data_IF_853117439729
#
_entry.id   IF_853117439729
#
_cell.length_a   1.000
_cell.length_b   1.000
_cell.length_c   1.000
_cell.angle_alpha   90.00
_cell.angle_beta   90.00
_cell.angle_gamma   90.00
#
_symmetry.space_group_name_H-M   'P 1'
#
loop_
_entity.id
_entity.type
_entity.pdbx_description
1 polymer ?
#
# COMPACT_ATOMS: atom_id res chain seq x y z
N UNK A 1 -17.84 29.10 11.76
CA UNK A 1 -18.63 28.15 12.89
C UNK A 1 -18.21 26.88 13.25
N UNK A 2 -18.00 26.41 14.43
CA UNK A 2 -17.02 25.14 14.76
C UNK A 2 -16.96 24.53 13.80
N UNK A 3 -15.83 23.62 13.19
CA UNK A 3 -15.52 22.55 12.24
C UNK A 3 -16.06 21.53 13.52
N UNK A 4 -16.87 20.50 12.77
CA UNK A 4 -17.65 19.12 13.23
C UNK A 4 -16.75 18.57 14.02
N UNK A 5 -17.72 17.51 14.84
CA UNK A 5 -16.71 16.62 16.44
C UNK A 5 -15.82 15.66 14.94
N UNK A 6 -15.04 14.91 14.82
CA UNK A 6 -14.86 13.84 14.41
C UNK A 6 -14.99 12.32 15.42
N UNK A 7 -15.69 11.89 15.49
CA UNK A 7 -15.96 10.46 15.90
C UNK A 7 -14.79 9.27 15.67
N UNK A 8 -14.21 8.92 16.07
CA UNK A 8 -13.06 7.55 15.87
C UNK A 8 -13.47 6.24 16.70
N UNK A 9 -13.92 5.20 15.82
CA UNK A 9 -14.75 4.10 16.10
C UNK A 9 -13.31 3.10 16.55
N UNK A 10 -13.47 2.77 17.28
CA UNK A 10 -12.45 1.32 18.01
C UNK A 10 -10.80 1.46 17.48
N UNK A 11 -10.44 2.69 17.12
CA UNK A 11 -9.13 2.92 17.16
C UNK A 11 -8.08 2.92 18.77
N UNK A 12 -7.29 1.68 18.38
CA UNK A 12 -6.31 1.71 19.12
C UNK A 12 -5.78 3.07 20.14
N UNK A 13 -5.10 2.35 21.49
CA UNK A 13 -4.81 3.29 21.93
C UNK A 13 -3.54 4.32 21.62
N UNK A 14 -2.69 3.41 20.69
CA UNK A 14 -1.39 4.02 20.12
C UNK A 14 -1.63 5.25 18.34
N UNK A 15 -2.86 4.46 18.40
CA UNK A 15 -3.16 5.33 16.64
C UNK A 15 -4.29 6.41 17.17
N UNK A 16 -4.56 6.54 18.35
CA UNK A 16 -5.45 8.16 18.58
C UNK A 16 -4.56 9.21 18.55
N UNK A 17 -2.74 9.00 18.58
CA UNK A 17 -2.29 10.42 18.82
C UNK A 17 -2.09 11.15 17.50
N UNK A 18 -1.62 9.78 16.25
CA UNK A 18 -1.43 9.85 15.15
C UNK A 18 -2.57 10.82 14.53
N UNK A 19 -3.94 9.81 14.64
CA UNK A 19 -4.97 10.50 14.11
C UNK A 19 -5.29 11.52 14.61
N UNK A 20 -5.47 12.21 15.58
CA UNK A 20 -5.43 14.09 15.98
C UNK A 20 -4.80 14.51 15.47
N UNK A 21 -3.40 14.18 14.76
CA UNK A 21 -3.21 14.91 13.90
C UNK A 21 -3.32 15.32 12.16
N UNK A 22 -3.93 13.84 12.27
CA UNK A 22 -4.91 13.95 10.79
C UNK A 22 -6.26 14.46 10.75
N UNK A 23 -6.83 15.37 11.80
CA UNK A 23 -7.64 16.07 11.95
C UNK A 23 -7.10 17.81 12.75
N UNK A 24 -6.49 18.40 12.46
CA UNK A 24 -5.98 19.48 12.69
C UNK A 24 -6.90 20.68 13.18
N UNK A 25 -7.90 20.54 12.15
CA UNK A 25 -9.25 21.62 12.89
C UNK A 25 -10.19 20.80 13.22
N UNK A 26 -10.24 20.03 13.37
CA UNK A 26 -11.26 19.12 14.24
C UNK A 26 -11.09 18.71 15.64
N UNK A 27 -12.58 18.40 16.43
CA UNK A 27 -12.04 17.69 17.69
C UNK A 27 -12.14 16.20 17.29
N UNK A 28 -11.42 15.52 17.60
CA UNK A 28 -11.49 13.79 17.59
C UNK A 28 -12.13 13.35 19.04
N UNK A 29 -12.72 12.80 19.03
CA UNK A 29 -13.97 11.93 19.75
C UNK A 29 -13.03 10.65 19.55
N UNK A 30 -12.82 9.57 20.55
CA UNK A 30 -12.67 8.48 20.35
C UNK A 30 -13.73 7.51 21.09
N UNK A 31 -14.64 6.17 20.05
CA UNK A 31 -15.44 5.82 20.91
C UNK A 31 -15.55 4.04 20.49
N UNK A 32 -15.82 3.21 21.12
CA UNK A 32 -15.80 2.11 21.10
C UNK A 32 -16.75 1.93 20.13
N UNK A 33 -17.98 2.20 20.75
CA UNK A 33 -19.07 1.30 19.80
C UNK A 33 -19.83 2.29 19.08
N UNK A 34 -20.49 2.02 17.89
CA UNK A 34 -21.15 2.59 16.90
C UNK A 34 -22.46 3.37 17.49
N UNK A 35 -23.16 2.87 18.44
CA UNK A 35 -24.23 3.26 19.28
C UNK A 35 -23.90 4.94 19.79
N UNK A 36 -22.73 4.77 20.19
CA UNK A 36 -22.42 6.10 20.80
C UNK A 36 -21.90 7.42 19.91
N UNK A 37 -21.99 7.40 18.58
CA UNK A 37 -21.83 8.06 17.40
C UNK A 37 -22.92 8.83 17.74
N UNK A 38 -23.28 9.89 17.33
CA UNK A 38 -24.71 11.04 17.08
C UNK A 38 -24.76 10.37 15.42
N UNK A 39 -26.43 11.02 15.50
CA UNK A 39 -26.86 10.76 14.25
C UNK A 39 -26.34 12.25 13.13
N UNK A 40 -26.30 12.58 11.89
CA UNK A 40 -25.54 13.12 11.10
C UNK A 40 -24.43 14.18 11.10
N UNK A 41 -23.61 12.59 12.52
CA UNK A 41 -22.27 12.84 12.32
C UNK A 41 -20.98 12.68 11.69
N UNK A 42 -19.80 13.15 12.49
CA UNK A 42 -18.24 12.28 10.89
C UNK A 42 -18.20 11.31 11.75
N UNK A 43 -17.80 9.89 10.95
CA UNK A 43 -16.97 8.81 11.81
C UNK A 43 -16.15 8.56 11.00
N UNK A 44 -15.01 8.33 11.38
CA UNK A 44 -13.64 7.81 11.34
C UNK A 44 -13.45 6.29 11.61
N UNK A 45 -13.13 6.07 10.54
CA UNK A 45 -13.34 4.26 11.11
C UNK A 45 -11.80 4.00 9.96
N UNK A 46 -11.32 2.86 10.52
CA UNK A 46 -10.01 2.34 9.58
C UNK A 46 -10.44 1.15 8.43
N UNK A 47 -9.77 1.43 7.43
CA UNK A 47 -10.15 0.73 6.24
C UNK A 47 -11.36 0.32 5.79
N UNK A 48 -11.73 -0.83 5.85
CA UNK A 48 -13.43 -0.83 5.05
C UNK A 48 -14.09 -1.97 5.79
N UNK A 49 -13.97 -1.01 7.70
CA UNK A 49 -14.31 -1.33 8.65
C UNK A 49 -16.17 -1.09 8.08
N UNK A 50 -16.98 -2.43 8.43
CA UNK A 50 -18.49 -1.85 7.97
C UNK A 50 -18.99 -1.08 8.92
N UNK A 51 -20.19 0.11 8.74
CA UNK A 51 -20.56 0.59 9.40
C UNK A 51 -22.17 0.65 9.04
N UNK A 52 -22.57 -0.52 9.58
CA UNK A 52 -24.30 -0.71 9.14
C UNK A 52 -24.39 0.57 9.67
N UNK A 53 -26.29 0.81 8.71
CA UNK A 53 -27.05 2.22 9.62
C UNK A 53 -26.51 3.43 9.21
N UNK A 54 -25.61 3.74 8.73
CA UNK A 54 -24.44 4.23 8.16
C UNK A 54 -25.75 5.93 7.70
N UNK A 55 -26.16 5.69 6.07
CA UNK A 55 -26.97 6.41 5.29
C UNK A 55 -28.57 6.81 6.33
N UNK A 56 -29.08 5.78 6.89
CA UNK A 56 -30.17 5.89 7.79
C UNK A 56 -30.03 6.95 8.53
N UNK A 57 -28.96 6.97 9.42
CA UNK A 57 -28.58 8.12 10.48
C UNK A 57 -27.79 8.97 10.37
N UNK A 58 -28.07 9.43 8.75
CA UNK A 58 -27.16 10.24 8.36
C UNK A 58 -25.45 10.69 8.40
N UNK A 59 -24.99 9.57 8.87
CA UNK A 59 -23.46 9.80 9.21
C UNK A 59 -22.75 9.41 8.18
N UNK A 60 -21.59 10.51 8.12
CA UNK A 60 -20.03 10.76 7.00
C UNK A 60 -19.36 10.27 7.35
N UNK A 61 -19.43 9.18 6.88
CA UNK A 61 -18.07 7.98 6.20
C UNK A 61 -16.77 8.73 6.35
N UNK A 62 -15.77 8.86 6.92
CA UNK A 62 -14.33 8.96 6.58
C UNK A 62 -13.53 7.68 6.77
N UNK A 63 -12.58 7.15 6.02
CA UNK A 63 -12.05 6.24 5.68
C UNK A 63 -10.87 6.30 5.97
N UNK A 64 -10.13 5.72 7.15
CA UNK A 64 -8.44 6.43 7.47
C UNK A 64 -7.64 4.60 7.11
N UNK A 65 -6.45 4.63 6.43
CA UNK A 65 -5.60 3.60 6.30
C UNK A 65 -3.91 4.43 6.55
N UNK A 66 -3.32 3.12 5.97
CA UNK A 66 -1.86 3.46 5.94
C UNK A 66 -1.59 4.19 4.89
N UNK A 67 -0.81 5.23 4.33
CA UNK A 67 -0.24 5.47 3.43
C UNK A 67 0.81 4.56 2.86
N UNK A 68 1.35 5.26 1.40
CA UNK A 68 2.56 4.60 0.73
C UNK A 68 3.48 4.49 1.17
N UNK A 69 4.15 5.57 1.90
CA UNK A 69 5.41 5.75 2.24
C UNK A 69 5.60 5.23 3.85
N UNK A 70 5.28 3.95 4.05
CA UNK A 70 4.80 3.36 5.76
C UNK A 70 6.19 3.29 6.74
N UNK A 71 7.20 2.02 5.93
CA UNK A 71 8.00 2.31 7.28
C UNK A 71 9.32 1.24 7.09
N UNK A 72 10.01 0.80 7.83
CA UNK A 72 11.48 0.28 7.22
C UNK A 72 11.06 -1.27 8.26
N UNK A 73 10.80 -1.88 7.41
CA UNK A 73 10.05 -3.49 8.11
C UNK A 73 8.77 -4.00 8.27
N UNK A 74 8.37 -4.80 8.48
CA UNK A 74 7.08 -5.69 8.32
C UNK A 74 5.92 -4.55 8.79
N UNK A 75 5.01 -4.73 8.05
CA UNK A 75 3.47 -4.22 9.26
C UNK A 75 3.11 -4.87 10.13
N UNK A 76 3.78 -6.51 10.21
CA UNK A 76 3.41 -7.03 11.19
C UNK A 76 4.19 -6.83 12.30
N UNK A 77 5.30 -6.20 12.15
CA UNK A 77 5.54 -5.90 13.66
C UNK A 77 5.47 -4.35 14.13
N UNK A 78 4.23 -4.34 14.31
CA UNK A 78 3.55 -3.15 14.91
C UNK A 78 4.38 -1.57 14.71
N UNK A 79 4.74 -1.59 13.71
CA UNK A 79 5.67 -0.28 13.68
C UNK A 79 4.25 0.70 12.76
N UNK A 80 4.77 1.50 13.98
CA UNK A 80 4.04 3.50 13.89
C UNK A 80 4.02 3.78 12.17
N UNK A 81 3.19 3.83 10.96
CA UNK A 81 3.51 4.41 9.94
C UNK A 81 3.36 5.51 9.68
N UNK A 82 4.66 6.50 8.94
CA UNK A 82 4.58 7.63 8.74
C UNK A 82 3.76 8.38 7.58
N UNK A 83 3.10 7.35 7.12
CA UNK A 83 2.15 8.37 6.30
C UNK A 83 0.70 7.60 6.57
N UNK A 84 -0.56 8.18 6.58
CA UNK A 84 -1.90 7.84 6.59
C UNK A 84 -3.13 9.30 5.51
N UNK A 85 -3.93 7.93 5.39
CA UNK A 85 -4.63 8.61 4.45
C UNK A 85 -5.83 8.83 5.16
N UNK A 86 -7.25 9.45 4.43
CA UNK A 86 -7.99 10.29 5.15
C UNK A 86 -8.74 10.19 4.45
N UNK A 87 -9.74 9.47 3.78
CA UNK A 87 -10.69 9.57 2.60
C UNK A 87 -12.13 9.69 3.15
N UNK A 88 -12.48 10.81 2.47
CA UNK A 88 -14.17 11.06 2.24
C UNK A 88 -14.82 10.98 1.65
N UNK A 89 -14.07 9.94 0.67
CA UNK A 89 -15.41 9.10 -0.40
C UNK A 89 -15.37 8.10 -0.79
N UNK A 90 -14.37 7.38 0.24
CA UNK A 90 -14.32 5.66 -0.24
C UNK A 90 -12.76 5.25 0.53
N UNK A 91 -11.80 4.91 -0.14
CA UNK A 91 -10.56 4.63 0.11
C UNK A 91 -9.81 4.33 -1.68
N UNK A 92 -8.69 4.61 -1.31
CA UNK A 92 -7.75 4.61 -2.89
C UNK A 92 -7.63 3.34 -3.42
N UNK A 93 -7.79 1.83 -2.59
CA UNK A 93 -7.85 0.45 -3.12
C UNK A 93 -9.08 0.24 -3.49
N UNK A 94 -10.09 0.41 -3.24
CA UNK A 94 -11.68 0.36 -3.28
C UNK A 94 -12.20 0.78 -4.54
N UNK A 95 -11.80 -0.35 -5.66
CA UNK A 95 -12.27 0.20 -7.33
C UNK A 95 -13.48 -0.08 -7.51
N UNK A 96 -14.79 0.00 -6.83
CA UNK A 96 -15.79 -0.43 -6.69
C UNK A 96 -16.84 1.13 -6.90
N UNK A 97 -15.94 2.08 -6.29
CA UNK A 97 -16.39 3.19 -6.18
C UNK A 97 -15.40 4.85 -6.15
N UNK A 98 -15.71 6.01 -6.22
CA UNK A 98 -14.67 7.21 -6.41
C UNK A 98 -14.20 7.15 -4.88
N UNK A 99 -12.88 7.46 -5.09
CA UNK A 99 -12.08 7.91 -3.73
C UNK A 99 -11.85 9.50 -3.96
N UNK A 100 -11.55 9.64 -2.77
CA UNK A 100 -10.79 11.10 -2.61
C UNK A 100 -9.68 10.75 -3.32
N UNK A 101 -8.81 10.04 -3.48
CA UNK A 101 -7.69 9.86 -4.38
C UNK A 101 -7.52 10.40 -6.15
N UNK A 102 -8.72 9.42 -6.22
CA UNK A 102 -9.46 9.39 -7.52
C UNK A 102 -9.48 10.48 -7.92
N UNK A 103 -10.30 11.63 -7.12
CA UNK A 103 -11.01 12.18 -7.88
C UNK A 103 -9.84 13.54 -7.87
N UNK A 104 -8.72 13.68 -6.84
CA UNK A 104 -7.60 14.38 -7.05
C UNK A 104 -6.88 13.91 -8.20
N UNK A 105 -6.33 12.58 -8.69
CA UNK A 105 -6.03 12.63 -9.69
C UNK A 105 -6.39 12.85 -10.93
N UNK A 106 -7.95 12.52 -10.94
CA UNK A 106 -8.92 13.15 -12.42
C UNK A 106 -8.89 14.78 -12.10
N UNK A 107 -9.11 15.52 -11.52
CA UNK A 107 -9.82 16.40 -11.84
C UNK A 107 -8.15 17.78 -11.39
N UNK A 108 -7.10 17.54 -10.64
CA UNK A 108 -6.44 18.33 -10.08
C UNK A 108 -5.62 18.74 -11.55
N UNK A 109 -5.48 20.29 -11.46
CA UNK A 109 -4.09 20.85 -12.23
C UNK A 109 -2.81 20.96 -11.64
N UNK A 110 -2.01 20.04 -12.21
CA UNK A 110 -0.61 20.43 -11.48
C UNK A 110 0.30 21.15 -12.08
N UNK A 111 0.66 21.94 -11.42
CA UNK A 111 1.39 23.05 -11.44
C UNK A 111 2.98 22.14 -11.63
N UNK A 112 3.93 23.01 -12.26
CA UNK A 112 5.03 22.61 -12.86
C UNK A 112 6.15 22.47 -11.49
N UNK A 113 5.80 23.49 -10.68
CA UNK A 113 6.71 23.52 -9.16
C UNK A 113 6.15 21.83 -8.55
N UNK A 114 4.97 21.94 -8.55
CA UNK A 114 4.70 20.67 -8.07
C UNK A 114 5.16 19.44 -8.65
N UNK A 115 5.10 19.43 -9.86
CA UNK A 115 5.58 18.36 -10.77
C UNK A 115 7.31 17.89 -10.62
N UNK A 116 8.27 19.52 -10.08
CA UNK A 116 9.22 19.11 -10.03
C UNK A 116 9.67 18.51 -8.75
N UNK A 117 8.58 18.83 -7.65
CA UNK A 117 9.05 18.49 -6.61
C UNK A 117 8.38 16.70 -6.14
N UNK A 118 7.46 16.42 -7.04
CA UNK A 118 7.14 15.10 -7.24
C UNK A 118 8.50 14.02 -7.96
N UNK A 119 9.06 14.78 -9.33
CA UNK A 119 10.18 14.16 -9.22
C UNK A 119 11.35 13.99 -8.77
N UNK A 120 11.53 14.93 -8.20
CA UNK A 120 12.88 15.21 -6.96
C UNK A 120 12.64 14.04 -5.97
N UNK A 121 10.59 13.51 -4.90
CA UNK A 121 10.91 12.98 -3.97
C UNK A 121 10.60 11.72 -4.37
N UNK A 122 10.23 11.17 -6.06
CA UNK A 122 10.53 10.06 -6.52
C UNK A 122 11.89 9.91 -6.70
N UNK A 123 13.01 10.68 -7.26
CA UNK A 123 14.60 9.66 -7.41
C UNK A 123 14.66 9.44 -6.30
N UNK A 124 14.85 10.22 -5.20
CA UNK A 124 14.73 10.21 -3.73
C UNK A 124 14.72 8.91 -2.83
N UNK A 125 13.52 8.89 -3.07
CA UNK A 125 12.44 7.45 -2.62
C UNK A 125 13.83 6.38 -3.72
N UNK A 126 13.65 6.57 -5.18
CA UNK A 126 14.12 4.88 -5.90
C UNK A 126 15.76 4.71 -5.65
N UNK A 127 16.30 6.08 -5.52
CA UNK A 127 17.93 6.20 -4.80
C UNK A 127 17.96 5.55 -3.38
N UNK A 128 17.09 5.88 -2.44
CA UNK A 128 17.08 5.31 -0.88
C UNK A 128 16.93 3.58 -1.29
N UNK A 129 16.41 3.39 -1.93
CA UNK A 129 16.29 1.88 -2.21
C UNK A 129 15.30 1.35 -1.38
N UNK A 130 14.23 2.50 -1.02
CA UNK A 130 13.15 2.65 0.23
C UNK A 130 11.69 1.62 -0.47
N UNK A 131 11.15 0.40 -0.33
CA UNK A 131 9.66 0.10 -0.58
C UNK A 131 9.02 -0.10 0.98
N UNK A 132 7.63 -0.73 0.88
CA UNK A 132 6.82 -0.89 2.18
C UNK A 132 7.29 -1.46 3.34
N UNK A 133 8.43 -2.43 3.25
CA UNK A 133 8.46 -3.37 4.02
C UNK A 133 10.02 -3.41 4.00
N UNK A 134 10.98 -3.01 3.63
CA UNK A 134 12.50 -2.90 3.38
C UNK A 134 13.19 -4.13 3.87
N UNK A 135 12.75 -5.35 3.68
CA UNK A 135 12.90 -6.67 4.12
C UNK A 135 13.50 -7.15 3.20
N UNK A 136 14.63 -8.87 3.81
CA UNK A 136 15.61 -8.98 2.88
C UNK A 136 16.77 -8.43 2.56
N UNK A 137 17.67 -9.19 2.78
CA UNK A 137 19.68 -9.31 2.78
C UNK A 137 20.50 -9.88 1.51
N UNK A 138 19.71 -10.78 0.85
CA UNK A 138 20.17 -11.40 -0.39
C UNK A 138 20.30 -10.29 -1.83
N UNK A 139 20.69 -10.52 -2.07
CA UNK A 139 20.74 -9.99 -3.60
C UNK A 139 20.62 -11.06 -4.71
N UNK A 140 20.00 -10.90 -5.97
CA UNK A 140 19.66 -11.41 -6.83
C UNK A 140 20.65 -10.90 -8.01
N UNK A 141 20.91 -12.09 -8.93
CA UNK A 141 21.66 -11.70 -9.88
C UNK A 141 20.93 -12.48 -11.29
N UNK A 142 20.46 -11.54 -12.34
CA UNK A 142 20.38 -11.76 -13.35
C UNK A 142 20.85 -13.11 -14.32
N UNK A 143 20.20 -14.12 -14.33
CA UNK A 143 20.77 -15.14 -15.31
C UNK A 143 21.09 -14.48 -16.53
N UNK A 144 22.69 -14.78 -17.11
CA UNK A 144 23.30 -14.66 -18.58
C UNK A 144 22.41 -15.07 -19.14
N UNK A 145 22.02 -14.30 -20.76
CA UNK A 145 21.09 -14.68 -21.72
C UNK A 145 19.34 -14.68 -21.80
N UNK A 146 18.88 -13.69 -20.66
CA UNK A 146 17.69 -13.70 -20.55
C UNK A 146 17.53 -12.44 -20.85
N UNK A 147 16.59 -12.36 -22.15
CA UNK A 147 16.22 -11.62 -22.60
C UNK A 147 14.71 -10.72 -21.66
N UNK A 148 13.80 -11.49 -21.34
CA UNK A 148 12.73 -10.80 -20.45
C UNK A 148 12.83 -11.18 -19.28
N UNK A 149 12.06 -10.88 -17.97
CA UNK A 149 12.40 -10.98 -16.44
C UNK A 149 11.02 -10.27 -16.01
N UNK A 150 9.77 -11.36 -15.43
CA UNK A 150 9.09 -10.63 -14.79
C UNK A 150 8.77 -11.22 -13.36
N UNK A 151 8.32 -10.19 -12.96
CA UNK A 151 8.01 -10.25 -11.46
C UNK A 151 6.59 -10.44 -10.69
N UNK A 152 6.16 -11.54 -10.29
CA UNK A 152 4.52 -11.53 -10.00
C UNK A 152 5.03 -11.15 -8.62
N UNK A 153 4.57 -10.37 -7.78
CA UNK A 153 4.31 -10.12 -5.96
C UNK A 153 3.21 -10.65 -5.40
N UNK A 154 3.65 -12.12 -4.75
CA UNK A 154 2.04 -12.13 -4.03
C UNK A 154 1.35 -11.56 -2.95
N UNK A 155 0.66 -11.75 -2.73
CA UNK A 155 -0.51 -10.84 -2.10
C UNK A 155 -1.11 -11.89 -0.85
N UNK A 156 -1.68 -11.33 0.41
CA UNK A 156 -2.56 -11.83 0.96
C UNK A 156 -4.08 -11.45 0.60
N UNK A 157 -4.37 -13.13 0.07
CA UNK A 157 -5.31 -13.26 -0.88
C UNK A 157 -7.18 -12.54 -0.08
N UNK A 158 -6.70 -12.33 1.28
CA UNK A 158 -7.95 -11.99 2.30
C UNK A 158 -7.55 -10.23 2.34
N UNK A 159 -6.85 -9.43 1.83
CA UNK A 159 -6.45 -8.34 1.87
C UNK A 159 -7.85 -7.29 1.06
N UNK A 160 -8.14 -6.56 1.88
CA UNK A 160 -9.32 -5.70 1.63
C UNK A 160 -8.79 -4.99 -0.36
N UNK A 161 -8.09 -4.69 -0.66
CA UNK A 161 -7.45 -4.53 -1.98
C UNK A 161 -7.92 -5.32 -3.08
N UNK A 162 -7.31 -6.40 -2.65
CA UNK A 162 -7.59 -7.91 -3.67
C UNK A 162 -9.40 -7.95 -3.89
N UNK A 163 -10.45 -7.88 -2.33
CA UNK A 163 -11.59 -8.31 -2.39
C UNK A 163 -12.15 -6.76 -3.03
N UNK A 164 -11.61 -5.90 -3.20
CA UNK A 164 -12.42 -4.36 -3.41
C UNK A 164 -11.89 -4.53 -4.81
N UNK A 165 -10.57 -4.38 -5.08
CA UNK A 165 -10.01 -3.90 -6.30
C UNK A 165 -9.52 -5.42 -7.34
N UNK A 166 -9.62 -6.37 -7.48
CA UNK A 166 -9.56 -7.86 -7.92
C UNK A 166 -10.99 -8.39 -8.51
N UNK A 167 -11.90 -7.82 -9.59
CA UNK A 167 -12.91 -8.24 -9.85
C UNK A 167 -12.88 -9.35 -10.61
N UNK A 168 -12.06 -9.61 -11.14
CA UNK A 168 -11.80 -11.51 -12.10
C UNK A 168 -10.88 -11.95 -11.40
N UNK A 169 -9.77 -12.49 -11.80
CA UNK A 169 -8.58 -13.21 -11.05
C UNK A 169 -8.43 -12.57 -9.76
N UNK A 170 -8.59 -13.27 -8.93
CA UNK A 170 -8.28 -12.80 -7.09
C UNK A 170 -7.81 -13.89 -6.55
N UNK A 171 -6.84 -14.40 -7.00
CA UNK A 171 -5.53 -15.55 -6.15
C UNK A 171 -3.92 -15.66 -6.87
N UNK A 172 -3.14 -15.49 -5.51
CA UNK A 172 -1.96 -15.90 -6.29
C UNK A 172 -1.69 -16.63 -7.14
N UNK A 173 -2.07 -17.85 -7.07
CA UNK A 173 -2.12 -18.82 -8.30
C UNK A 173 -2.90 -18.98 -9.45
N UNK A 174 -3.81 -17.92 -9.34
CA UNK A 174 -4.40 -17.56 -10.70
C UNK A 174 -3.77 -16.64 -11.45
N UNK A 175 -3.21 -15.81 -10.57
CA UNK A 175 -2.22 -14.44 -11.62
C UNK A 175 -1.10 -15.04 -11.77
N UNK A 176 -0.17 -16.37 -11.31
CA UNK A 176 0.77 -16.54 -12.09
C UNK A 176 0.52 -17.56 -13.10
N UNK A 177 -1.02 -18.25 -13.18
CA UNK A 177 -1.34 -18.81 -14.51
C UNK A 177 -1.44 -17.81 -15.45
N UNK A 178 -2.56 -16.74 -15.79
CA UNK A 178 -2.46 -16.23 -16.23
C UNK A 178 -1.28 -15.35 -16.78
N UNK A 179 -0.14 -14.88 -15.84
CA UNK A 179 0.97 -13.99 -16.06
C UNK A 179 1.89 -14.95 -17.52
N UNK A 180 1.84 -16.57 -16.89
CA UNK A 180 2.41 -17.44 -17.47
C UNK A 180 2.13 -18.03 -19.06
N UNK A 181 0.85 -18.01 -19.19
CA UNK A 181 -0.05 -18.01 -20.21
C UNK A 181 -0.07 -16.99 -21.51
N UNK A 182 -0.09 -15.53 -20.52
CA UNK A 182 0.44 -14.62 -21.23
C UNK A 182 1.59 -14.54 -21.98
N UNK A 183 2.81 -15.02 -21.03
CA UNK A 183 4.41 -14.83 -21.26
C UNK A 183 5.04 -16.14 -21.54
N UNK A 184 4.73 -17.00 -22.06
CA UNK A 184 5.14 -18.44 -22.40
C UNK A 184 6.68 -18.70 -22.13
N UNK A 185 7.43 -17.81 -23.09
CA UNK A 185 8.91 -17.59 -22.70
C UNK A 185 9.44 -16.67 -22.15
N UNK A 186 8.53 -15.77 -21.36
CA UNK A 186 9.40 -14.95 -20.48
C UNK A 186 9.84 -15.58 -18.76
N UNK A 187 11.12 -15.22 -18.32
CA UNK A 187 11.18 -16.03 -17.10
C UNK A 187 10.43 -14.98 -16.05
N UNK A 188 10.05 -15.70 -15.25
CA UNK A 188 8.46 -15.49 -14.34
C UNK A 188 9.09 -15.65 -13.29
N UNK A 189 9.35 -14.61 -12.33
CA UNK A 189 9.96 -14.97 -10.60
C UNK A 189 8.62 -14.69 -10.13
N UNK A 190 8.29 -15.65 -9.21
CA UNK A 190 7.24 -15.42 -8.13
C UNK A 190 7.94 -15.12 -6.80
N UNK A 191 7.63 -14.06 -6.26
CA UNK A 191 7.88 -13.85 -4.63
C UNK A 191 6.44 -13.71 -3.84
N UNK A 192 6.61 -14.75 -2.73
CA UNK A 192 5.00 -15.13 -1.90
C UNK A 192 5.45 -13.85 -1.27
N UNK A 193 4.26 -13.27 -0.88
CA UNK A 193 4.26 -12.02 0.60
C UNK A 193 4.69 -12.66 1.80
N UNK A 194 5.71 -11.43 2.41
CA UNK A 194 6.17 -12.23 3.45
C UNK A 194 5.65 -12.36 4.98
N UNK A 195 4.29 -11.93 4.97
CA UNK A 195 3.33 -12.45 5.84
C UNK A 195 3.09 -13.41 6.10
N UNK A 196 2.66 -14.11 5.01
CA UNK A 196 2.64 -15.41 4.37
C UNK A 196 3.94 -16.37 4.82
N UNK A 197 5.04 -15.63 4.30
CA UNK A 197 6.28 -16.64 4.22
C UNK A 197 6.67 -16.84 5.73
N UNK A 198 6.35 -16.01 6.76
CA UNK A 198 6.76 -15.69 8.39
C UNK A 198 5.45 -16.28 8.94
N UNK A 199 4.26 -17.05 8.03
CA UNK A 199 3.00 -17.85 8.98
C UNK A 199 2.36 -17.12 9.53
N UNK A 200 2.69 -15.69 9.56
CA UNK A 200 1.68 -14.23 9.92
C UNK A 200 0.21 -14.34 9.61
N UNK A 201 0.27 -15.10 8.08
CA UNK A 201 -1.35 -14.89 7.56
C UNK A 201 -0.84 -16.16 6.76
N UNK A 202 -2.71 -16.48 6.88
CA UNK A 202 -2.83 -18.13 5.51
C UNK A 202 -2.21 -18.05 4.50
N UNK A 203 -1.72 -18.53 3.77
CA UNK A 203 -1.33 -19.43 2.39
C UNK A 203 -2.21 -19.21 1.46
N UNK A 204 -2.27 -18.94 0.30
CA UNK A 204 -3.53 -18.56 -0.69
C UNK A 204 -3.65 -19.76 -1.31
N UNK A 205 -5.08 -20.00 -2.01
CA UNK A 205 -5.65 -21.46 -2.44
C UNK A 205 -4.67 -21.50 -3.72
N UNK A 206 -4.09 -23.12 -2.96
CA UNK A 206 -3.34 -23.85 -4.26
C UNK A 206 -2.05 -23.11 -4.47
N UNK A 207 -1.53 -22.10 -3.22
CA UNK A 207 0.33 -21.58 -3.65
C UNK A 207 0.94 -22.52 -3.62
N UNK A 208 0.97 -23.46 -3.00
CA UNK A 208 1.54 -24.97 -3.08
C UNK A 208 2.01 -24.85 -4.66
N UNK A 209 1.22 -25.11 -5.66
CA UNK A 209 1.81 -25.47 -7.18
C UNK A 209 2.07 -24.13 -7.89
N UNK A 210 2.54 -23.26 -7.00
CA UNK A 210 2.96 -21.97 -7.89
C UNK A 210 4.84 -22.57 -8.54
N UNK A 211 5.30 -23.46 -7.90
CA UNK A 211 6.54 -23.73 -8.78
C UNK A 211 6.44 -24.37 -10.05
N UNK A 212 5.51 -24.70 -10.11
CA UNK A 212 5.10 -25.39 -11.65
C UNK A 212 4.21 -24.28 -12.88
N UNK A 213 3.85 -22.87 -12.40
CA UNK A 213 3.61 -22.00 -13.38
C UNK A 213 4.75 -20.74 -13.21
N UNK A 214 5.79 -20.84 -12.22
CA UNK A 214 7.29 -19.55 -12.21
C UNK A 214 8.13 -20.48 -12.41
N UNK A 215 9.37 -19.88 -13.04
CA UNK A 215 10.42 -20.32 -13.26
C UNK A 215 11.52 -20.23 -11.92
N UNK A 216 11.12 -19.35 -10.76
CA UNK A 216 11.70 -18.89 -9.70
C UNK A 216 10.97 -18.71 -8.51
N UNK A 217 10.81 -19.08 -7.33
CA UNK A 217 10.13 -18.74 -6.31
C UNK A 217 11.33 -18.16 -5.39
N UNK A 218 11.22 -16.25 -4.99
CA UNK A 218 12.19 -15.85 -4.47
C UNK A 218 11.49 -15.29 -3.34
N UNK A 219 11.64 -15.81 -1.93
CA UNK A 219 11.77 -15.48 -0.79
C UNK A 219 12.49 -14.40 -0.02
N UNK A 220 14.03 -14.66 0.24
CA UNK A 220 15.05 -14.04 1.03
C UNK A 220 15.39 -12.54 0.29
N UNK A 221 14.96 -12.44 -0.82
CA UNK A 221 16.00 -11.10 -1.84
C UNK A 221 15.09 -9.89 -1.38
N UNK A 222 15.46 -8.86 -0.86
CA UNK A 222 14.40 -7.58 -0.89
C UNK A 222 13.75 -7.12 -2.28
N UNK A 223 12.20 -6.77 -2.34
CA UNK A 223 11.78 -5.96 -3.34
C UNK A 223 12.88 -4.94 -4.13
N UNK A 224 13.11 -4.19 -2.91
CA UNK A 224 14.33 -3.01 -3.65
C UNK A 224 15.02 -3.46 -4.74
N UNK A 225 15.63 -4.40 -4.57
CA UNK A 225 16.93 -5.60 -5.30
C UNK A 225 16.23 -5.85 -6.30
N UNK A 226 15.14 -6.61 -6.52
CA UNK A 226 14.33 -7.43 -7.27
C UNK A 226 13.91 -6.17 -8.17
N UNK A 227 13.63 -4.97 -7.96
CA UNK A 227 12.86 -4.29 -8.83
C UNK A 227 13.65 -3.36 -9.76
N UNK A 228 15.11 -3.70 -9.23
CA UNK A 228 16.40 -2.75 -10.14
C UNK A 228 16.61 -3.71 -11.39
N UNK A 229 16.32 -5.51 -10.75
CA UNK A 229 16.74 -6.41 -12.36
C UNK A 229 15.86 -6.81 -13.07
N UNK A 230 14.97 -6.53 -12.65
CA UNK A 230 13.55 -7.26 -13.28
C UNK A 230 13.16 -6.13 -14.41
N UNK A 231 12.88 -6.59 -15.76
CA UNK A 231 12.08 -5.74 -16.74
C UNK A 231 11.00 -5.01 -16.75
N UNK A 232 9.82 -6.56 -15.80
CA UNK A 232 8.12 -5.84 -16.03
C UNK A 232 8.00 -6.45 -14.60
N UNK A 233 6.57 -5.75 -13.53
CA UNK A 233 5.90 -6.25 -12.51
C UNK A 233 4.73 -6.83 -13.21
N UNK A 234 3.58 -7.79 -13.10
CA UNK A 234 2.62 -8.24 -13.12
C UNK A 234 2.08 -8.25 -11.73
N UNK A 235 0.94 -7.60 -11.43
CA UNK A 235 0.21 -7.70 -10.37
C UNK A 235 -1.01 -7.94 -10.24
N UNK A 236 -1.92 -7.94 -8.95
CA UNK A 236 -3.23 -7.76 -8.69
C UNK A 236 -3.71 -6.23 -8.61
N UNK A 237 -3.11 -6.18 -7.49
CA UNK A 237 -3.22 -4.72 -6.35
C UNK A 237 -2.32 -4.29 -5.63
N UNK A 238 -1.29 -5.43 -6.03
CA UNK A 238 0.26 -4.78 -4.64
C UNK A 238 0.29 -3.32 -4.41
N UNK A 239 0.86 -3.07 -3.98
CA UNK A 239 1.50 -1.80 -3.76
C UNK A 239 3.22 -1.92 -4.39
N UNK A 240 3.36 -2.92 -4.79
CA UNK A 240 4.78 -3.25 -5.96
C UNK A 240 4.59 -2.53 -6.95
N UNK A 241 3.18 -2.58 -7.41
CA UNK A 241 3.49 -2.19 -9.22
C UNK A 241 3.35 -0.60 -8.67
N UNK A 242 3.11 0.03 -8.16
CA UNK A 242 3.31 1.38 -8.18
C UNK A 242 5.01 1.61 -7.48
N UNK A 243 5.60 0.64 -6.59
CA UNK A 243 7.06 1.10 -6.59
C UNK A 243 7.85 0.46 -7.86
N UNK A 244 7.44 0.06 -8.74
CA UNK A 244 7.52 -0.54 -10.29
C UNK A 244 7.83 0.58 -11.10
N UNK A 245 6.73 1.15 -10.95
CA UNK A 245 6.40 2.49 -11.85
C UNK A 245 7.14 3.77 -11.28
N UNK A 246 7.29 4.05 -9.83
CA UNK A 246 8.70 4.92 -9.58
C UNK A 246 9.75 4.76 -10.26
N UNK A 247 10.36 3.23 -10.42
CA UNK A 247 11.28 3.05 -10.81
C UNK A 247 11.75 3.01 -12.82
N UNK A 248 10.49 3.34 -13.07
CA UNK A 248 10.59 2.92 -14.56
C UNK A 248 10.14 1.83 -15.06
N UNK A 249 9.64 1.15 -14.33
CA UNK A 249 9.31 -0.23 -14.94
C UNK A 249 8.07 -0.56 -15.37
N UNK A 250 7.64 -1.63 -16.45
CA UNK A 250 6.44 -1.82 -17.11
C UNK A 250 5.68 -2.38 -16.08
N UNK A 251 4.34 -2.57 -16.05
CA UNK A 251 3.74 -2.41 -15.16
C UNK A 251 2.14 -3.47 -15.24
N UNK A 252 1.99 -4.72 -15.87
CA UNK A 252 0.05 -4.85 -15.94
C UNK A 252 -0.04 -4.99 -14.88
N UNK A 253 -1.38 -4.87 -14.92
CA UNK A 253 -2.49 -4.78 -13.71
C UNK A 253 -3.10 -6.14 -14.39
N UNK A 254 -3.61 -6.87 -13.57
CA UNK A 254 -4.77 -8.14 -13.53
C UNK A 254 -5.47 -7.64 -12.54
N UNK A 255 -5.57 -6.64 -11.48
CA UNK A 255 -6.58 -6.05 -11.16
C UNK A 255 -6.60 -4.41 -10.90
N UNK A 256 -7.30 -3.43 -10.56
CA UNK A 256 -7.75 -2.19 -10.12
C UNK A 256 -7.32 -2.11 -9.19
N UNK A 257 -6.05 -1.43 -9.01
CA UNK A 257 -5.31 -0.67 -7.89
C UNK A 257 -5.27 0.40 -8.12
N UNK A 258 -5.18 1.66 -7.08
CA UNK A 258 -4.90 2.90 -7.17
C UNK A 258 -4.49 3.75 -8.57
N UNK A 259 -3.36 2.74 -8.77
CA UNK A 259 -2.07 3.51 -9.92
C UNK A 259 -2.89 3.06 -11.54
N UNK A 260 -3.85 1.90 -11.32
CA UNK A 260 -4.12 1.40 -12.87
C UNK A 260 -5.42 2.51 -13.35
N UNK A 261 -5.49 2.29 -14.81
CA UNK A 261 -6.21 2.94 -15.38
C UNK A 261 -6.27 4.30 -16.00
N UNK A 262 -4.61 5.13 -15.50
CA UNK A 262 -3.63 6.19 -15.84
C UNK A 262 -3.45 6.07 -17.04
N UNK A 263 -3.43 5.38 -17.74
CA UNK A 263 -2.18 5.53 -19.06
C UNK A 263 -0.55 4.70 -18.94
N UNK A 264 -0.52 4.46 -17.64
CA UNK A 264 0.66 3.87 -17.09
C UNK A 264 1.29 3.01 -17.26
N UNK A 265 -0.04 2.04 -16.89
CA UNK A 265 0.27 0.33 -16.58
C UNK A 265 -0.39 -0.18 -18.10
N UNK A 266 -0.20 -1.09 -18.39
CA UNK A 266 -0.85 -2.07 -18.88
C UNK A 266 -2.43 -2.97 -18.61
N UNK A 267 -3.84 -2.19 -18.31
CA UNK A 267 -4.79 -2.87 -17.87
C UNK A 267 -5.50 -4.11 -18.43
N UNK A 268 -4.97 -5.16 -17.86
CA UNK A 268 -5.82 -6.50 -18.02
C UNK A 268 -7.45 -6.46 -17.85
N UNK A 269 -7.92 -5.33 -16.71
CA UNK A 269 -9.13 -5.11 -16.43
C UNK A 269 -9.49 -3.81 -16.04
N UNK A 270 -9.49 -2.78 -17.02
CA UNK A 270 -10.16 -1.27 -16.99
C UNK A 270 -10.26 -1.32 -16.29
N UNK A 271 -10.30 0.04 -15.44
CA UNK A 271 -11.18 0.74 -14.57
C UNK A 271 -12.36 1.60 -15.17
N UNK A 272 -13.58 1.62 -15.71
CA UNK A 272 -13.90 2.27 -17.23
C UNK A 272 -14.38 3.71 -16.60
N UNK A 273 -14.59 3.90 -15.47
CA UNK A 273 -14.53 5.83 -15.06
C UNK A 273 -13.04 6.29 -15.37
N UNK A 274 -11.81 5.78 -14.93
CA UNK A 274 -10.34 6.25 -15.07
C UNK A 274 -10.39 6.56 -16.70
N UNK A 275 -10.58 7.79 -16.93
CA UNK A 275 -10.55 8.24 -18.47
C UNK A 275 -9.10 9.00 -18.79
N UNK A 276 -9.01 9.85 -17.55
CA UNK A 276 -7.53 10.98 -18.11
C UNK A 276 -5.87 10.00 -18.29
N UNK A 277 -5.06 10.37 -19.05
CA UNK A 277 -3.79 10.03 -18.79
C UNK A 277 -3.08 11.03 -17.89
N UNK A 278 -2.28 10.37 -17.22
CA UNK A 278 -1.42 11.19 -16.40
C UNK A 278 -0.02 10.43 -16.67
N UNK A 279 1.08 12.00 -16.40
CA UNK A 279 2.34 11.35 -16.63
C UNK A 279 2.70 10.56 -14.88
N UNK A 280 4.16 10.10 -14.98
CA UNK A 280 4.07 9.23 -13.69
C UNK A 280 4.61 10.48 -12.53
N UNK A 281 5.01 11.56 -12.80
CA UNK A 281 5.58 12.82 -11.89
C UNK A 281 3.47 13.71 -10.86
N UNK A 282 2.81 13.45 -12.07
CA UNK A 282 1.27 13.77 -11.48
C UNK A 282 0.62 12.79 -10.58
N UNK A 283 0.74 11.60 -11.30
CA UNK A 283 0.16 10.11 -10.40
C UNK A 283 1.38 10.51 -8.83
N UNK A 284 2.99 10.91 -8.76
CA UNK A 284 3.70 10.90 -7.61
C UNK A 284 3.20 12.31 -6.79
N UNK A 285 2.50 12.81 -7.65
CA UNK A 285 2.54 14.70 -6.89
C UNK A 285 1.00 14.28 -6.07
N UNK A 286 -0.39 13.35 -6.54
CA UNK A 286 -1.54 13.13 -6.19
C UNK A 286 -1.52 12.21 -4.76
N UNK A 287 -0.28 10.83 -5.12
CA UNK A 287 -0.26 9.89 -4.39
C UNK A 287 0.56 9.91 -3.07
N UNK A 288 1.78 10.90 -3.69
CA UNK A 288 2.76 11.15 -2.30
C UNK A 288 2.77 12.39 -1.30
N UNK A 289 1.97 13.42 -1.64
CA UNK A 289 2.30 14.62 -1.63
C UNK A 289 0.86 14.88 -1.23
N UNK A 290 -0.13 15.39 -2.07
CA UNK A 290 -1.29 15.88 -1.56
C UNK A 290 -2.32 15.11 -1.14
N UNK A 291 -2.59 13.94 -1.28
CA UNK A 291 -3.36 12.84 -0.65
C UNK A 291 -3.29 12.15 0.50
N UNK A 292 -1.81 11.65 1.20
CA UNK A 292 -1.44 11.43 2.60
C UNK A 292 -1.03 12.52 3.59
N UNK A 293 -1.34 12.44 4.74
CA UNK A 293 -0.16 13.34 5.67
C UNK A 293 0.74 12.32 6.15
N UNK A 294 1.79 13.30 6.38
CA UNK A 294 3.10 12.78 7.07
C UNK A 294 3.06 12.54 8.61
N UNK A 295 2.90 11.83 9.40
CA UNK A 295 3.16 12.17 11.02
C UNK A 295 4.36 12.01 11.38
N UNK A 296 5.19 13.03 11.85
CA UNK A 296 7.09 12.13 12.65
C UNK A 296 6.87 11.49 13.61
N UNK A 297 7.83 11.04 13.57
CA UNK A 297 7.84 9.43 14.25
C UNK A 297 8.76 10.25 15.71
N UNK A 298 9.64 11.34 15.70
CA UNK A 298 10.53 12.01 16.48
C UNK A 298 9.42 13.60 17.23
N UNK A 299 8.97 13.94 16.30
CA UNK A 299 8.03 15.21 16.51
C UNK A 299 6.60 14.83 16.86
N UNK A 300 6.00 16.10 17.25
CA UNK A 300 4.46 15.41 17.42
C UNK A 300 3.94 16.45 16.67
N UNK A 301 3.70 16.05 15.44
CA UNK A 301 3.21 16.80 14.02
C UNK A 301 3.30 16.58 12.57
N UNK A 302 2.44 16.79 12.06
CA UNK A 302 2.69 16.81 10.47
C UNK A 302 4.03 17.53 9.84
N UNK A 303 4.31 16.67 8.99
CA UNK A 303 5.49 17.02 7.98
C UNK A 303 5.20 16.84 7.24
N UNK A 304 6.24 17.01 6.10
CA UNK A 304 6.34 17.08 4.83
C UNK A 304 6.66 15.70 4.45
N UNK A 305 6.62 15.19 2.50
CA UNK A 305 6.44 13.66 2.67
C UNK A 305 8.29 13.25 2.54
N UNK A 306 8.58 14.91 2.19
CA UNK A 306 10.55 14.69 2.26
C UNK A 306 10.91 14.39 3.45
N UNK A 307 10.60 15.34 4.39
CA UNK A 307 11.04 15.13 6.04
C UNK A 307 10.54 13.75 6.62
N UNK A 308 9.43 13.27 5.94
CA UNK A 308 9.12 11.79 6.43
C UNK A 308 10.05 10.90 5.39
N UNK A 309 10.67 10.97 4.51
CA UNK A 309 11.32 10.16 3.83
C UNK A 309 13.49 10.29 4.64
N UNK A 310 13.58 11.42 5.01
CA UNK A 310 14.75 11.59 5.61
C UNK A 310 14.32 10.97 6.82
N UNK A 311 13.07 10.61 7.69
CA UNK A 311 13.24 10.03 8.78
C UNK A 311 13.23 8.35 8.77
N UNK A 312 12.74 8.18 7.57
CA UNK A 312 12.96 6.44 6.98
C UNK A 312 14.38 6.28 6.82
N UNK A 313 14.97 6.94 5.82
CA UNK A 313 16.14 6.87 5.78
C UNK A 313 17.40 6.59 7.33
N UNK A 314 17.06 7.78 7.68
CA UNK A 314 17.77 7.64 9.24
C UNK A 314 17.59 6.29 10.21
N UNK A 315 16.14 5.99 10.28
CA UNK A 315 15.78 4.83 11.43
C UNK A 315 16.09 3.35 10.08
N UNK A 316 16.57 3.63 8.86
CA UNK A 316 17.00 2.44 8.13
C UNK A 316 18.74 2.28 8.49
N UNK A 317 19.07 3.17 8.57
CA UNK A 317 20.47 3.35 8.93
C UNK A 317 20.67 2.68 10.46
N UNK A 318 20.54 3.47 11.38
CA UNK A 318 19.93 2.97 12.52
C UNK A 318 20.15 1.05 13.13
N UNK A 319 19.07 0.89 12.43
CA UNK A 319 18.46 -0.61 12.53
C UNK A 319 19.57 -1.60 12.13
N UNK A 320 20.09 -1.22 11.17
CA UNK A 320 21.04 -2.14 10.25
C UNK A 320 20.75 -3.44 9.16
N UNK A 321 18.89 -2.78 8.50
CA UNK A 321 18.12 -3.82 7.90
C UNK A 321 18.07 -4.91 8.83
N UNK A 322 18.28 -5.39 10.19
CA UNK A 322 17.98 -6.66 10.66
C UNK A 322 17.02 -6.56 11.28
N UNK A 323 15.74 -6.94 11.53
CA UNK A 323 15.35 -7.32 12.49
C UNK A 323 16.02 -7.91 13.37
N UNK A 324 15.61 -7.13 15.10
CA UNK A 324 16.43 -7.46 16.01
C UNK A 324 16.07 -8.82 16.62
N UNK A 325 16.69 -9.92 16.90
CA UNK A 325 16.34 -11.61 17.54
C UNK A 325 15.40 -11.29 18.58
N UNK A 326 15.39 -10.35 19.35
CA UNK A 326 14.19 -10.21 20.63
C UNK A 326 12.74 -9.88 19.73
N UNK A 327 12.86 -9.31 18.51
CA UNK A 327 11.22 -9.04 17.93
C UNK A 327 11.40 -10.46 17.46
N UNK A 328 11.83 -11.02 16.80
CA UNK A 328 11.47 -13.12 16.49
C UNK A 328 10.92 -13.56 17.89
N UNK A 329 11.32 -12.92 18.87
CA UNK A 329 10.65 -14.00 20.47
C UNK A 329 9.39 -13.31 20.60
N UNK A 330 9.31 -11.92 20.17
CA UNK A 330 8.13 -11.31 20.93
C UNK A 330 6.92 -11.10 19.71
N UNK A 331 7.38 -11.79 18.80
CA UNK A 331 6.71 -11.99 17.42
C UNK A 331 5.37 -13.63 17.99
N UNK A 332 6.40 -14.52 18.25
CA UNK A 332 6.10 -15.65 19.38
C UNK A 332 5.07 -15.28 20.60
N UNK A 333 5.50 -14.40 21.40
CA UNK A 333 4.33 -13.74 22.03
C UNK A 333 3.12 -12.76 21.64
N UNK A 334 3.15 -12.47 20.82
CA UNK A 334 1.75 -11.20 19.55
C UNK A 334 1.18 -12.90 19.17
N UNK A 335 1.02 -13.65 18.85
CA UNK A 335 0.79 -15.20 18.37
C UNK A 335 -0.16 -15.56 19.46
N UNK A 336 0.52 -15.30 21.18
CA UNK A 336 -0.23 -15.93 22.44
C UNK A 336 -1.55 -14.88 22.37
N UNK A 337 -1.10 -13.38 22.57
CA UNK A 337 -1.98 -12.31 23.35
C UNK A 337 -2.94 -11.91 22.50
N UNK A 338 -2.89 -11.43 20.78
CA UNK A 338 -3.19 -10.54 20.09
C UNK A 338 -4.16 -11.71 19.29
N UNK A 339 -4.23 -12.83 19.32
CA UNK A 339 -5.51 -13.33 18.77
C UNK A 339 -5.53 -13.01 17.16
N UNK A 340 -4.49 -13.02 16.18
CA UNK A 340 -4.65 -12.72 14.82
C UNK A 340 -5.17 -13.38 14.08
N UNK A 341 -6.02 -13.87 13.94
CA UNK A 341 -6.52 -15.29 12.87
C UNK A 341 -6.48 -15.01 11.58
#
# INVERSE_FOLDING_TARGET
>A
MSEPIVYALGFSRWKRRPLRLCFPQNEVCFVARLNHVPDGAVLAVWGMRPVPEADERGISVVRVEDGFLRSVGLGADLIRPLSWVVDRRGIYFDARQPSDLEMLLAETVFSNELLQRAAALRERIVEAGLTKYNVGAARWRRPAGLARVILVPGQVESDASIVCGAPGINTNLGLLQAVRMANPDAYVMYKPHPDVVAGLRKQGRGEDDAVRWCDEVVVDVSMGELLREVDEVHCLTSLAGFEALLRGKKVTCYGQPFYAGWGLTTDCVPVARRTRKLTLDELVAGALILYPRYVSRRRNELISPEEALDELAEWRARNGGNTAWWRKAFRVVLRRVVGVR
#
